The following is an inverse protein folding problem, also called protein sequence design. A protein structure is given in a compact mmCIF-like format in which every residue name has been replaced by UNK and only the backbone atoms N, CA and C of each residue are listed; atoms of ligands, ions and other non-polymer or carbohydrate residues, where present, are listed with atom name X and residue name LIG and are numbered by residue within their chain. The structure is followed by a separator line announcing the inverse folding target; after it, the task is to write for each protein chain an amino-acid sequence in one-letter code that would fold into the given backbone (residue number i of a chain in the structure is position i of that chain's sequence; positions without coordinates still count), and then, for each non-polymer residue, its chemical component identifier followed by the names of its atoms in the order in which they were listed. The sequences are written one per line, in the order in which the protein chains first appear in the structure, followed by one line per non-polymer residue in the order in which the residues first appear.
data_IF_773438392694
#
_entry.id   IF_773438392694
#
_cell.length_a   1.000
_cell.length_b   1.000
_cell.length_c   1.000
_cell.angle_alpha   90.00
_cell.angle_beta   90.00
_cell.angle_gamma   90.00
#
_symmetry.space_group_name_H-M   'P 1'
#
loop_
_entity.id
_entity.type
_entity.pdbx_description
1 polymer ?
#
# COMPACT_ATOMS: atom_id res chain seq x y z
N UNK A 1 0.49 -45.51 22.69
CA UNK A 1 -0.76 -46.16 23.43
C UNK A 1 -1.14 -45.69 24.91
N UNK A 2 -2.34 -44.46 24.70
CA UNK A 2 -2.13 -43.55 25.67
C UNK A 2 -3.92 -43.87 26.17
N UNK A 3 -4.08 -44.99 26.88
CA UNK A 3 -5.46 -44.73 27.22
C UNK A 3 -6.14 -43.45 28.09
N UNK A 4 -6.23 -42.74 27.50
CA UNK A 4 -7.70 -41.73 28.26
C UNK A 4 -8.34 -41.83 28.06
N UNK A 5 -9.33 -42.68 29.14
CA UNK A 5 -10.95 -42.59 29.26
C UNK A 5 -11.64 -41.32 29.29
N UNK A 6 -12.38 -41.14 28.24
CA UNK A 6 -13.69 -39.69 27.87
C UNK A 6 -14.60 -39.90 29.03
N UNK A 7 -14.66 -39.49 30.32
CA UNK A 7 -16.05 -39.41 31.14
C UNK A 7 -17.08 -39.05 30.09
N UNK A 8 -17.43 -39.93 29.38
CA UNK A 8 -19.08 -39.61 28.91
C UNK A 8 -19.45 -41.42 28.56
N UNK A 9 -20.61 -41.43 29.52
CA UNK A 9 -21.66 -42.97 29.52
C UNK A 9 -20.38 -44.54 29.14
N UNK A 10 -18.93 -44.48 29.74
CA UNK A 10 -18.27 -45.45 29.76
C UNK A 10 -18.03 -46.02 28.76
N UNK A 11 -17.73 -45.18 28.03
CA UNK A 11 -16.99 -45.68 26.30
C UNK A 11 -16.09 -45.59 26.07
N UNK A 12 -15.02 -46.39 25.72
CA UNK A 12 -13.53 -46.01 25.13
C UNK A 12 -13.12 -45.52 24.35
N UNK A 13 -12.16 -45.29 24.01
CA UNK A 13 -11.76 -44.05 22.68
C UNK A 13 -11.58 -45.06 21.58
N UNK A 14 -11.58 -46.51 21.72
CA UNK A 14 -11.53 -47.43 20.66
C UNK A 14 -13.55 -47.55 20.15
N UNK A 15 -14.62 -47.23 20.80
CA UNK A 15 -16.05 -47.30 20.45
C UNK A 15 -16.27 -46.18 20.19
N UNK A 16 -15.48 -45.18 19.71
CA UNK A 16 -16.07 -43.69 19.60
C UNK A 16 -15.37 -43.40 18.32
N UNK A 17 -16.50 -43.35 16.84
CA UNK A 17 -16.55 -42.67 16.07
C UNK A 17 -15.03 -43.08 15.04
N UNK A 18 -14.25 -43.82 15.43
CA UNK A 18 -13.51 -44.83 14.71
C UNK A 18 -13.63 -45.47 12.89
N UNK A 19 -13.68 -44.36 12.38
CA UNK A 19 -14.00 -44.76 10.76
C UNK A 19 -12.88 -45.74 9.85
N UNK A 20 -12.16 -45.94 10.82
CA UNK A 20 -11.19 -47.49 10.43
C UNK A 20 -11.47 -48.47 10.41
N UNK A 21 -12.55 -49.15 11.48
CA UNK A 21 -13.14 -49.76 11.34
C UNK A 21 -14.93 -49.47 11.42
N UNK A 22 -14.90 -49.51 10.48
CA UNK A 22 -16.58 -48.85 10.00
C UNK A 22 -16.93 -50.38 9.23
N UNK A 23 -16.63 -51.10 9.26
CA UNK A 23 -16.82 -52.96 8.49
C UNK A 23 -16.92 -53.20 9.81
N UNK A 24 -16.21 -52.97 11.02
CA UNK A 24 -16.35 -53.79 11.92
C UNK A 24 -17.47 -53.92 13.22
N UNK A 25 -18.24 -52.57 12.66
CA UNK A 25 -19.43 -51.97 13.59
C UNK A 25 -20.70 -52.05 12.75
N UNK A 26 -21.54 -52.45 13.38
CA UNK A 26 -22.80 -51.99 12.87
C UNK A 26 -23.47 -51.09 12.63
N UNK A 27 -22.80 -50.02 13.95
CA UNK A 27 -23.38 -48.13 13.81
C UNK A 27 -22.50 -47.74 14.43
N UNK A 28 -21.76 -46.26 14.13
CA UNK A 28 -21.46 -45.22 14.36
C UNK A 28 -21.94 -44.04 15.14
N UNK A 29 -21.83 -43.84 16.05
CA UNK A 29 -22.00 -42.96 17.06
C UNK A 29 -21.60 -41.38 16.45
N UNK A 30 -22.09 -40.87 15.69
CA UNK A 30 -21.50 -39.89 15.12
C UNK A 30 -21.47 -38.05 16.41
N UNK A 31 -23.02 -38.07 16.93
CA UNK A 31 -23.52 -37.08 17.99
C UNK A 31 -22.55 -36.82 19.41
N UNK A 32 -22.38 -36.19 19.67
CA UNK A 32 -21.22 -35.58 21.13
C UNK A 32 -20.47 -34.55 21.03
N UNK A 33 -19.91 -33.60 21.98
CA UNK A 33 -19.25 -32.57 21.67
C UNK A 33 -17.84 -32.84 21.63
N UNK A 34 -17.08 -33.82 21.98
CA UNK A 34 -15.82 -34.39 21.37
C UNK A 34 -15.72 -34.61 20.01
N UNK A 35 -16.86 -35.38 19.23
CA UNK A 35 -16.56 -35.89 18.13
C UNK A 35 -16.89 -34.38 16.70
N UNK A 36 -17.00 -33.36 17.74
CA UNK A 36 -17.13 -32.27 16.26
C UNK A 36 -15.63 -32.31 16.02
N UNK A 37 -14.57 -32.76 15.63
CA UNK A 37 -13.43 -32.36 15.38
C UNK A 37 -13.23 -32.76 14.18
N UNK A 38 -12.18 -31.88 13.31
CA UNK A 38 -11.79 -31.85 11.64
C UNK A 38 -11.41 -33.47 11.09
N UNK A 39 -10.45 -34.18 12.23
CA UNK A 39 -9.92 -35.22 11.45
C UNK A 39 -11.34 -36.11 11.39
N UNK A 40 -12.23 -36.34 12.04
CA UNK A 40 -13.67 -37.22 12.53
C UNK A 40 -14.61 -36.84 11.13
N UNK A 41 -14.81 -35.26 10.90
CA UNK A 41 -15.87 -34.80 9.78
C UNK A 41 -14.71 -35.34 8.52
N UNK A 42 -13.52 -34.96 8.23
CA UNK A 42 -12.91 -35.91 7.26
C UNK A 42 -12.77 -37.10 6.85
N UNK A 43 -12.76 -37.91 7.62
CA UNK A 43 -12.96 -39.47 7.66
C UNK A 43 -13.91 -39.32 7.69
N UNK A 44 -15.25 -39.07 8.36
CA UNK A 44 -16.67 -39.55 7.49
C UNK A 44 -17.37 -39.39 6.04
N UNK A 45 -16.46 -38.24 5.70
CA UNK A 45 -16.38 -37.68 4.19
C UNK A 45 -15.38 -38.59 3.48
N UNK A 46 -14.64 -39.51 3.63
CA UNK A 46 -14.01 -40.22 3.45
C UNK A 46 -14.18 -41.55 2.79
N UNK A 47 -15.22 -42.03 4.26
CA UNK A 47 -15.69 -43.43 4.45
C UNK A 47 -17.21 -42.91 3.12
N UNK A 48 -18.04 -41.80 3.57
CA UNK A 48 -19.30 -41.66 2.53
C UNK A 48 -18.38 -41.48 1.12
N UNK A 49 -17.76 -41.36 0.98
CA UNK A 49 -17.52 -41.09 -0.67
C UNK A 49 -16.75 -42.52 -0.85
N UNK A 50 -15.94 -43.06 -0.09
CA UNK A 50 -15.87 -44.75 -0.54
C UNK A 50 -17.00 -45.64 -0.81
N UNK A 51 -17.97 -45.72 -0.79
CA UNK A 51 -18.66 -46.67 -0.16
C UNK A 51 -19.78 -46.27 -0.35
N UNK A 52 -20.06 -45.23 -0.41
CA UNK A 52 -21.51 -44.20 -0.84
C UNK A 52 -21.38 -43.15 -1.44
N UNK A 53 -21.31 -43.32 -2.93
CA UNK A 53 -20.54 -41.66 -3.12
C UNK A 53 -21.24 -41.14 -4.20
N UNK A 54 -22.83 -41.42 -4.35
CA UNK A 54 -23.71 -40.83 -4.49
C UNK A 54 -24.70 -39.81 -3.33
N UNK A 55 -24.46 -40.65 -2.15
CA UNK A 55 -25.12 -40.12 -0.85
C UNK A 55 -24.22 -38.77 -0.66
N UNK A 56 -22.54 -39.26 -0.76
CA UNK A 56 -21.56 -37.81 -0.22
C UNK A 56 -21.79 -36.69 -1.44
N UNK A 57 -22.14 -36.79 -2.77
CA UNK A 57 -22.45 -35.98 -3.96
C UNK A 57 -23.54 -35.25 -3.52
N UNK A 58 -24.73 -35.88 -2.78
CA UNK A 58 -25.97 -34.72 -2.31
C UNK A 58 -25.60 -34.27 -1.26
N UNK A 59 -24.81 -34.77 -0.27
CA UNK A 59 -24.67 -33.96 0.75
C UNK A 59 -24.03 -32.59 0.58
N UNK A 60 -22.39 -32.97 -0.24
CA UNK A 60 -21.91 -31.95 -0.86
C UNK A 60 -22.41 -30.52 -1.02
N UNK A 61 -23.10 -31.40 -2.80
CA UNK A 61 -24.11 -30.75 -2.86
C UNK A 61 -24.78 -29.64 -2.31
N UNK A 62 -25.42 -29.89 -0.92
CA UNK A 62 -26.43 -29.64 -0.12
C UNK A 62 -25.62 -27.94 0.74
N UNK A 63 -24.82 -27.88 0.62
CA UNK A 63 -23.73 -26.79 1.69
C UNK A 63 -22.68 -26.32 0.36
N UNK A 64 -23.23 -26.01 -0.75
CA UNK A 64 -22.38 -25.24 -1.77
C UNK A 64 -21.12 -23.89 -1.48
N UNK A 65 -21.85 -23.37 -0.44
CA UNK A 65 -21.33 -22.30 0.27
C UNK A 65 -19.60 -22.59 0.95
N UNK A 66 -19.88 -24.13 1.66
CA UNK A 66 -18.77 -24.65 2.17
C UNK A 66 -17.61 -25.22 1.00
N UNK A 67 -18.49 -25.56 -0.24
CA UNK A 67 -18.08 -26.19 -1.11
C UNK A 67 -17.92 -25.67 -2.57
N UNK A 68 -17.12 -24.53 -2.07
CA UNK A 68 -17.46 -23.68 -3.56
C UNK A 68 -17.12 -23.77 -5.22
N UNK A 69 -16.11 -24.74 -5.49
CA UNK A 69 -15.42 -25.38 -6.39
C UNK A 69 -16.81 -25.49 -6.82
N UNK A 70 -17.83 -26.73 -6.29
CA UNK A 70 -18.76 -27.64 -6.79
C UNK A 70 -19.87 -26.60 -6.94
N UNK A 71 -20.34 -26.29 -6.08
CA UNK A 71 -21.59 -24.79 -6.31
C UNK A 71 -21.70 -23.85 -7.00
N UNK A 72 -20.13 -23.88 -7.55
CA UNK A 72 -19.96 -23.20 -9.24
C UNK A 72 -20.08 -21.89 -8.66
N UNK A 73 -19.51 -20.93 -7.69
CA UNK A 73 -19.32 -19.95 -6.84
C UNK A 73 -17.82 -19.60 -7.24
N UNK A 74 -17.64 -18.37 -7.77
CA UNK A 74 -16.49 -17.95 -8.48
C UNK A 74 -15.52 -17.56 -7.04
N UNK A 75 -14.41 -18.28 -7.36
CA UNK A 75 -13.62 -17.73 -6.25
C UNK A 75 -13.17 -16.63 -6.98
N UNK A 76 -13.28 -15.88 -5.72
CA UNK A 76 -12.62 -14.70 -5.66
C UNK A 76 -11.09 -14.65 -5.20
N UNK A 77 -10.69 -13.61 -5.74
CA UNK A 77 -8.66 -14.01 -5.77
C UNK A 77 -8.71 -12.96 -4.18
N UNK A 78 -7.91 -13.82 -3.48
CA UNK A 78 -7.63 -13.26 -1.79
C UNK A 78 -7.13 -11.83 -2.07
N UNK A 79 -8.05 -10.70 -1.16
CA UNK A 79 -7.64 -9.43 -1.22
C UNK A 79 -5.66 -9.58 -1.16
N UNK A 80 -5.03 -8.29 -0.98
CA UNK A 80 -4.05 -8.67 -1.29
C UNK A 80 -3.36 -8.22 0.67
N UNK A 81 -3.11 -8.88 1.07
CA UNK A 81 -2.55 -8.63 2.64
C UNK A 81 -1.48 -7.61 2.68
N UNK A 82 -1.98 -6.99 3.76
CA UNK A 82 -1.67 -5.66 4.19
C UNK A 82 0.17 -5.56 4.25
N UNK A 83 0.30 -6.63 4.23
CA UNK A 83 1.83 -7.73 4.77
C UNK A 83 2.70 -7.29 2.96
N UNK A 84 1.55 -8.16 2.37
CA UNK A 84 2.30 -7.81 0.51
C UNK A 84 2.22 -6.51 0.17
N UNK A 85 1.58 -5.69 1.09
CA UNK A 85 1.24 -4.40 -0.05
C UNK A 85 2.56 -3.40 0.78
N UNK A 86 2.48 -3.91 1.95
CA UNK A 86 3.92 -3.15 2.92
C UNK A 86 5.14 -3.57 1.69
N UNK A 87 5.17 -5.01 1.58
CA UNK A 87 6.08 -5.62 1.27
C UNK A 87 6.82 -4.80 -0.66
N UNK A 88 5.53 -4.92 -1.39
CA UNK A 88 5.67 -4.17 -2.84
C UNK A 88 6.39 -3.01 -2.28
N UNK A 89 5.61 -1.79 -1.93
CA UNK A 89 6.67 -0.48 -1.62
C UNK A 89 8.10 -0.55 -0.91
N UNK A 90 8.32 -1.77 -0.15
CA UNK A 90 9.90 -2.04 0.04
C UNK A 90 10.48 -2.39 -1.16
N UNK A 91 9.78 -3.21 -1.92
CA UNK A 91 10.78 -3.80 -3.23
C UNK A 91 11.04 -2.81 -3.85
N UNK A 92 9.82 -2.07 -4.00
CA UNK A 92 10.33 -0.23 -5.19
C UNK A 92 11.02 0.18 -4.67
N UNK A 93 11.15 0.48 -3.39
CA UNK A 93 12.25 1.46 -2.42
C UNK A 93 13.10 0.92 -2.55
N UNK A 94 13.77 -0.90 -2.41
CA UNK A 94 15.09 -1.65 -2.35
C UNK A 94 15.65 -0.94 -3.75
N UNK A 95 14.84 -1.08 -5.03
CA UNK A 95 15.22 -1.27 -6.03
C UNK A 95 15.38 0.22 -6.44
N UNK A 96 14.90 1.54 -5.77
CA UNK A 96 15.29 2.93 -6.38
C UNK A 96 16.92 3.07 -5.47
N UNK A 97 16.92 2.44 -4.20
CA UNK A 97 18.27 2.35 -3.40
C UNK A 97 19.88 2.08 -4.29
N UNK A 98 19.03 1.06 -4.76
CA UNK A 98 20.16 0.08 -6.08
C UNK A 98 20.48 0.97 -7.06
N UNK A 99 19.40 1.60 -7.53
CA UNK A 99 19.84 2.38 -8.55
C UNK A 99 20.66 3.94 -8.28
N UNK A 100 20.31 4.28 -6.82
CA UNK A 100 21.05 5.28 -6.44
C UNK A 100 22.45 5.48 -6.32
N UNK A 101 23.15 3.69 -5.57
CA UNK A 101 24.02 3.51 -5.16
C UNK A 101 24.90 3.65 -6.21
N UNK A 102 25.02 4.30 -7.43
CA UNK A 102 25.68 4.46 -8.27
C UNK A 102 26.24 6.08 -8.61
N UNK A 103 25.28 6.83 -7.88
CA UNK A 103 25.23 8.48 -7.85
C UNK A 103 26.75 8.46 -7.21
N UNK A 104 27.48 9.55 -7.90
CA UNK A 104 28.43 9.89 -6.88
C UNK A 104 27.73 11.15 -6.10
N UNK A 105 29.07 10.78 -4.93
CA UNK A 105 28.57 11.82 -3.47
C UNK A 105 29.08 13.79 -3.81
N UNK A 106 29.78 13.57 -5.21
CA UNK A 106 29.90 15.19 -5.72
C UNK A 106 28.50 15.41 -6.21
N UNK A 107 27.65 14.75 -6.85
CA UNK A 107 26.38 14.64 -7.46
C UNK A 107 25.18 15.11 -6.55
N UNK A 108 25.19 13.99 -5.54
CA UNK A 108 24.27 14.39 -4.27
C UNK A 108 24.97 15.53 -3.54
N UNK A 109 25.90 15.77 -3.67
CA UNK A 109 26.38 17.35 -2.84
C UNK A 109 25.84 18.67 -3.37
N UNK A 110 26.33 18.49 -5.04
CA UNK A 110 26.18 19.62 -5.80
C UNK A 110 24.33 19.82 -5.97
N UNK A 111 23.33 18.31 -5.64
CA UNK A 111 21.98 18.20 -5.21
C UNK A 111 21.75 19.13 -4.22
N UNK A 112 22.17 18.98 -2.95
CA UNK A 112 22.40 19.62 -1.52
C UNK A 112 22.48 20.89 -1.90
N UNK A 113 23.13 21.32 -2.76
CA UNK A 113 23.35 22.96 -2.78
C UNK A 113 23.12 23.54 -3.24
N UNK A 114 22.06 23.26 -4.65
CA UNK A 114 21.04 23.15 -5.14
C UNK A 114 19.74 24.00 -4.57
N UNK A 115 19.42 22.30 -3.66
CA UNK A 115 18.10 22.64 -2.73
C UNK A 115 18.36 23.69 -1.97
N UNK A 116 19.68 24.46 -1.13
CA UNK A 116 19.64 24.90 0.12
C UNK A 116 18.84 26.43 -0.28
N UNK A 117 18.73 26.46 -1.43
CA UNK A 117 18.65 27.88 -1.62
C UNK A 117 17.25 28.57 -2.07
N UNK A 118 16.07 27.81 -1.66
CA UNK A 118 14.85 27.91 -1.39
C UNK A 118 14.03 28.84 -0.53
N UNK A 119 14.70 29.24 0.38
CA UNK A 119 14.31 30.14 1.78
C UNK A 119 14.63 31.17 1.05
N UNK A 120 15.17 31.69 0.51
CA UNK A 120 15.09 32.69 -0.21
C UNK A 120 14.37 33.11 -0.71
N UNK A 121 13.71 32.35 -1.85
CA UNK A 121 12.20 32.32 -2.56
C UNK A 121 11.23 32.39 -1.78
N UNK A 122 11.34 31.63 -0.64
CA UNK A 122 9.52 32.00 -0.08
C UNK A 122 9.91 32.83 0.91
N UNK A 123 10.77 33.62 1.14
CA UNK A 123 10.90 35.25 1.88
C UNK A 123 10.79 36.29 0.76
N UNK A 124 11.18 36.03 -0.46
CA UNK A 124 10.71 36.97 -1.58
C UNK A 124 9.45 37.56 -1.33
N UNK A 125 9.14 38.71 -2.25
CA UNK A 125 8.33 38.98 -2.56
C UNK A 125 7.58 38.84 -4.08
N UNK A 126 6.35 39.05 -4.03
CA UNK A 126 6.08 38.55 -5.31
C UNK A 126 6.37 38.63 -6.98
N UNK A 127 6.99 39.74 -7.03
CA UNK A 127 7.36 39.91 -8.36
C UNK A 127 8.60 39.20 -8.46
N UNK A 128 9.32 39.45 -6.75
CA UNK A 128 10.59 38.87 -7.24
C UNK A 128 10.54 36.81 -7.18
N UNK A 129 9.44 36.67 -6.86
CA UNK A 129 8.55 34.64 -6.70
C UNK A 129 9.17 34.59 -8.05
N UNK A 130 8.12 35.48 -8.79
CA UNK A 130 7.27 35.63 -10.25
C UNK A 130 8.59 34.77 -10.69
N UNK A 131 9.48 35.37 -11.24
CA UNK A 131 10.92 35.35 -12.24
C UNK A 131 11.59 34.18 -11.70
N UNK A 132 11.20 33.61 -10.19
CA UNK A 132 12.47 32.39 -9.83
C UNK A 132 12.48 31.02 -10.88
N UNK A 133 13.33 30.51 -11.00
CA UNK A 133 12.99 29.39 -12.01
C UNK A 133 12.85 28.26 -10.64
N UNK A 134 11.83 27.18 -10.90
CA UNK A 134 11.45 26.42 -10.52
C UNK A 134 11.61 24.92 -11.09
N UNK A 135 12.25 24.09 -10.89
CA UNK A 135 12.34 22.72 -11.76
C UNK A 135 12.78 21.23 -10.33
N UNK A 136 12.61 20.28 -11.14
CA UNK A 136 12.13 18.90 -10.07
C UNK A 136 13.57 18.43 -9.96
N UNK A 137 14.30 17.70 -8.98
CA UNK A 137 14.89 16.53 -8.70
C UNK A 137 14.84 15.67 -10.01
N UNK A 138 15.94 15.18 -10.54
CA UNK A 138 16.12 14.07 -11.86
C UNK A 138 15.77 13.19 -11.77
N UNK A 139 15.88 12.37 -9.92
CA UNK A 139 16.36 11.19 -9.48
C UNK A 139 14.93 10.79 -8.37
N UNK A 140 13.98 12.30 -8.36
CA UNK A 140 12.57 11.80 -7.70
C UNK A 140 11.99 10.59 -8.52
N UNK A 141 11.16 9.75 -7.42
CA UNK A 141 10.85 8.73 -8.25
C UNK A 141 9.51 8.78 -7.15
N UNK A 142 8.69 8.57 -8.12
CA UNK A 142 7.20 8.86 -7.24
C UNK A 142 6.55 6.93 -7.37
N UNK A 143 5.84 6.08 -5.53
CA UNK A 143 4.94 5.59 -6.24
C UNK A 143 3.94 5.44 -5.97
N UNK A 144 2.92 5.57 -6.68
CA UNK A 144 1.58 5.90 -6.97
C UNK A 144 0.85 4.55 -6.11
N UNK A 145 0.48 4.65 -4.93
CA UNK A 145 -0.52 3.71 -3.82
C UNK A 145 -1.60 3.32 -4.75
N UNK A 146 -1.26 1.61 -5.21
CA UNK A 146 -2.33 1.18 -5.94
C UNK A 146 -4.15 1.72 -5.22
N UNK A 147 -5.17 2.07 -5.67
CA UNK A 147 -6.09 2.52 -5.27
C UNK A 147 -7.23 1.20 -4.85
N UNK A 148 -6.54 -0.54 -5.57
CA UNK A 148 -7.25 -1.29 -4.59
C UNK A 148 -6.60 -1.63 -3.53
N UNK A 149 -5.44 -1.14 -2.97
CA UNK A 149 -4.93 -1.44 -1.38
C UNK A 149 -5.79 -1.37 -0.47
N UNK A 150 -5.91 -2.13 0.92
CA UNK A 150 -6.93 -2.12 1.64
C UNK A 150 -6.49 -0.83 2.30
N UNK A 151 -7.11 -0.23 3.08
CA UNK A 151 -7.30 1.18 3.67
C UNK A 151 -6.38 1.16 4.77
N UNK A 152 -6.07 0.35 5.48
CA UNK A 152 -5.31 0.04 6.45
C UNK A 152 -3.74 -0.11 5.83
N UNK A 153 -3.03 -0.06 5.04
CA UNK A 153 -2.25 -1.05 4.27
C UNK A 153 -1.97 0.44 3.95
N UNK A 154 -2.86 1.29 2.99
CA UNK A 154 -2.52 3.08 2.76
C UNK A 154 -1.93 3.90 3.58
N UNK A 155 -2.89 3.78 4.96
CA UNK A 155 -2.78 4.39 6.55
C UNK A 155 -1.73 3.71 6.76
N UNK A 156 -1.17 2.84 6.72
CA UNK A 156 0.11 2.12 7.71
C UNK A 156 1.74 3.16 7.27
N UNK A 157 1.44 2.47 5.43
CA UNK A 157 2.47 3.17 4.71
C UNK A 157 2.42 4.85 4.88
N UNK A 158 1.49 5.23 5.03
CA UNK A 158 1.04 7.24 4.69
C UNK A 158 1.64 7.83 6.64
N UNK A 159 1.40 6.97 7.45
CA UNK A 159 1.98 7.24 8.57
C UNK A 159 3.27 6.87 9.02
N UNK A 160 4.31 5.87 8.14
CA UNK A 160 5.52 5.89 8.52
C UNK A 160 6.16 6.71 7.84
N UNK A 161 6.11 7.43 6.56
CA UNK A 161 6.32 8.43 5.60
C UNK A 161 6.35 9.67 6.25
N UNK A 162 4.77 9.57 6.93
CA UNK A 162 4.63 11.14 7.53
C UNK A 162 3.47 10.98 8.37
N UNK A 163 3.69 11.11 9.30
CA UNK A 163 2.05 11.39 10.37
C UNK A 163 1.65 12.57 10.05
N UNK A 164 2.26 13.83 9.93
CA UNK A 164 1.63 15.01 9.84
C UNK A 164 1.13 14.95 8.77
N UNK A 165 1.20 14.41 7.57
CA UNK A 165 0.13 14.54 6.46
C UNK A 165 -0.31 12.95 6.17
N UNK A 166 -0.26 11.96 6.68
CA UNK A 166 -1.20 10.72 6.21
C UNK A 166 -2.49 10.93 6.75
N UNK A 167 -2.96 12.16 6.94
CA UNK A 167 -4.87 11.56 6.27
C UNK A 167 -5.14 12.53 4.82
N UNK A 168 -4.68 12.41 4.18
CA UNK A 168 -4.61 13.47 2.89
C UNK A 168 -4.69 11.88 1.91
N UNK A 169 -5.38 12.20 0.40
CA UNK A 169 -4.96 11.58 -0.03
C UNK A 169 -3.66 11.54 -1.16
N UNK A 170 -2.44 10.72 -1.15
CA UNK A 170 -1.23 11.03 -1.23
C UNK A 170 -0.87 9.98 -1.63
N UNK A 171 0.30 10.22 -2.44
CA UNK A 171 1.06 9.05 -3.20
C UNK A 171 2.40 9.56 -1.85
N UNK A 172 3.64 8.43 -2.41
CA UNK A 172 4.75 8.50 -1.98
C UNK A 172 5.88 9.14 -2.71
N UNK A 173 6.83 9.98 -2.99
CA UNK A 173 7.65 10.32 -3.28
C UNK A 173 8.93 10.08 -2.29
N UNK A 174 10.04 9.22 -3.10
CA UNK A 174 11.30 9.29 -2.65
C UNK A 174 12.63 10.14 -3.55
N UNK A 175 13.55 10.36 -3.09
CA UNK A 175 14.66 11.08 -3.25
C UNK A 175 16.06 10.47 -2.58
N UNK A 176 17.40 10.53 -3.83
CA UNK A 176 18.61 9.79 -3.37
C UNK A 176 18.59 11.98 -2.20
N UNK A 177 19.90 11.08 -1.25
CA UNK A 177 20.38 12.17 -0.49
C UNK A 177 21.67 12.36 0.20
N UNK A 178 22.36 13.29 0.17
CA UNK A 178 23.81 13.22 0.52
C UNK A 178 24.00 12.38 2.35
N UNK A 179 22.89 12.50 3.20
CA UNK A 179 22.90 12.41 4.58
C UNK A 179 22.05 11.16 4.86
N UNK A 180 21.55 10.75 6.21
CA UNK A 180 21.10 9.78 6.52
C UNK A 180 21.48 8.57 5.87
N UNK A 181 20.49 8.07 5.92
CA UNK A 181 19.72 6.88 4.91
C UNK A 181 20.67 6.41 3.40
N UNK A 182 20.74 7.88 2.97
CA UNK A 182 21.25 8.02 1.52
C UNK A 182 20.02 8.31 0.59
N UNK A 183 18.87 8.56 1.13
CA UNK A 183 17.59 8.54 0.79
C UNK A 183 16.66 9.43 1.62
N UNK A 184 15.69 9.69 0.93
CA UNK A 184 14.13 10.86 1.58
C UNK A 184 12.93 10.33 1.44
N UNK A 185 11.32 10.16 2.27
CA UNK A 185 10.47 9.67 1.22
C UNK A 185 9.88 10.90 1.69
N UNK A 186 8.70 11.12 1.27
CA UNK A 186 7.81 12.34 1.56
C UNK A 186 6.31 11.80 1.00
N UNK A 187 5.06 12.92 1.67
CA UNK A 187 3.59 12.75 1.24
C UNK A 187 3.67 13.10 0.08
N UNK A 188 3.25 12.76 -1.28
CA UNK A 188 3.15 13.72 -2.59
C UNK A 188 1.40 13.92 -2.71
N UNK A 189 0.84 14.96 -2.08
CA UNK A 189 -0.61 15.88 -2.76
C UNK A 189 -1.05 15.60 -3.57
N UNK A 190 -2.11 15.74 -4.24
CA UNK A 190 -2.43 15.99 -5.89
C UNK A 190 -1.93 17.49 -6.13
N UNK A 191 -1.37 18.17 -5.12
CA UNK A 191 -0.91 19.35 -5.97
C UNK A 191 0.22 19.30 -6.43
N UNK A 192 0.97 18.56 -5.37
CA UNK A 192 2.87 18.15 -5.69
C UNK A 192 2.66 17.35 -7.05
N UNK A 193 1.66 15.99 -7.11
CA UNK A 193 2.09 15.56 -8.13
C UNK A 193 1.73 16.34 -9.61
N UNK A 194 0.94 17.74 -9.65
CA UNK A 194 0.58 18.23 -10.75
C UNK A 194 1.44 19.16 -11.07
N UNK A 195 2.24 19.65 -10.03
CA UNK A 195 3.73 20.51 -9.94
C UNK A 195 4.73 19.81 -10.63
N UNK A 196 4.99 18.47 -9.93
CA UNK A 196 5.75 17.37 -10.87
C UNK A 196 5.55 16.93 -12.48
N UNK A 197 4.47 16.96 -12.71
CA UNK A 197 4.31 16.49 -14.06
C UNK A 197 3.94 18.17 -14.96
N UNK A 198 4.25 19.23 -14.57
CA UNK A 198 4.43 20.23 -15.36
C UNK A 198 5.75 20.56 -15.42
N UNK A 199 6.44 20.08 -14.12
CA UNK A 199 7.90 20.71 -14.25
C UNK A 199 9.04 19.33 -14.87
N UNK A 200 8.37 19.15 -16.56
CA UNK A 200 9.13 18.06 -17.17
C UNK A 200 10.78 19.03 -17.46
N UNK A 201 10.82 20.34 -17.98
CA UNK A 201 11.48 21.19 -18.17
C UNK A 201 11.22 22.15 -17.18
N UNK A 202 12.56 23.19 -16.67
CA UNK A 202 12.92 24.13 -15.65
C UNK A 202 11.64 25.62 -16.45
N UNK A 203 10.94 25.99 -15.56
CA UNK A 203 9.80 26.95 -15.81
C UNK A 203 9.65 28.42 -14.69
N UNK A 204 9.57 29.10 -14.77
CA UNK A 204 9.49 30.50 -13.76
C UNK A 204 8.51 30.32 -13.01
N UNK A 205 8.41 30.31 -11.57
CA UNK A 205 7.35 30.54 -11.13
C UNK A 205 5.77 30.54 -11.08
N UNK A 206 5.90 32.17 -11.93
CA UNK A 206 5.05 32.56 -12.79
C UNK A 206 4.19 31.26 -13.89
N UNK A 207 4.94 31.43 -14.59
CA UNK A 207 4.17 30.29 -15.82
C UNK A 207 4.02 28.99 -14.71
N UNK A 208 4.26 28.79 -13.73
CA UNK A 208 4.06 27.43 -13.21
C UNK A 208 2.69 27.21 -12.30
N UNK A 209 2.75 28.94 -12.09
CA UNK A 209 1.23 28.94 -11.27
C UNK A 209 0.65 29.63 -12.39
N UNK A 210 0.60 29.78 -13.45
CA UNK A 210 -0.58 30.41 -14.88
C UNK A 210 -1.24 28.92 -14.95
N UNK A 211 0.04 27.83 -15.25
CA UNK A 211 -0.15 26.73 -16.09
C UNK A 211 -1.36 25.54 -15.12
N UNK A 212 -0.69 25.56 -14.00
CA UNK A 212 -1.56 24.71 -12.73
C UNK A 212 -2.59 25.57 -12.64
N UNK A 213 -2.88 26.79 -12.25
CA UNK A 213 -4.20 27.74 -12.28
C UNK A 213 -5.12 27.18 -13.42
N UNK A 214 -4.57 26.97 -14.89
CA UNK A 214 -5.46 26.46 -15.99
C UNK A 214 -6.36 25.17 -15.71
N UNK A 215 -5.72 24.46 -15.00
CA UNK A 215 -5.99 23.19 -14.95
C UNK A 215 -7.17 23.04 -13.78
N UNK A 216 -6.78 23.94 -12.51
CA UNK A 216 -8.29 24.16 -11.77
C UNK A 216 -9.21 23.98 -11.95
N UNK A 217 -10.45 23.90 -11.35
CA UNK A 217 -12.15 23.71 -11.47
C UNK A 217 -11.68 25.75 -11.20
N UNK A 218 -13.40 26.27 -12.03
CA UNK A 218 -13.64 27.53 -11.95
C UNK A 218 -13.70 27.98 -10.29
N UNK A 219 -14.10 27.15 -9.28
CA UNK A 219 -14.53 27.51 -8.07
C UNK A 219 -13.18 28.36 -7.28
N UNK A 220 -12.16 26.95 -7.94
CA UNK A 220 -10.28 27.19 -6.79
C UNK A 220 -10.07 28.25 -7.45
N UNK A 221 -10.24 28.47 -8.86
CA UNK A 221 -9.30 29.61 -9.50
C UNK A 221 -9.41 30.74 -9.15
N UNK A 222 -11.12 31.17 -8.92
CA UNK A 222 -11.82 32.40 -8.63
C UNK A 222 -11.13 33.01 -7.26
N UNK A 223 -10.29 31.93 -6.65
CA UNK A 223 -9.81 32.25 -5.05
C UNK A 223 -8.09 32.52 -5.11
N UNK A 224 -7.59 33.37 -6.42
CA UNK A 224 -6.73 33.67 -6.89
C UNK A 224 -5.40 33.52 -5.05
N UNK A 225 -5.90 34.08 -3.76
CA UNK A 225 -5.23 34.37 -3.46
C UNK A 225 -5.03 32.78 -2.68
N UNK A 226 -6.04 32.25 -2.60
CA UNK A 226 -5.28 30.91 -1.71
C UNK A 226 -5.10 29.94 -2.70
N UNK A 227 -5.30 29.99 -3.98
CA UNK A 227 -4.25 29.25 -4.90
C UNK A 227 -2.73 29.34 -4.85
N UNK A 228 -2.58 31.11 -4.48
CA UNK A 228 -0.77 31.16 -4.59
C UNK A 228 -0.07 30.72 -3.32
N UNK A 229 -0.71 30.99 -2.30
CA UNK A 229 -0.70 30.64 -0.83
C UNK A 229 -0.66 28.62 -0.89
N UNK A 230 -1.22 28.36 -1.05
CA UNK A 230 -1.62 26.79 -1.52
C UNK A 230 -0.45 26.28 -2.14
N UNK A 231 0.10 26.86 -3.52
CA UNK A 231 1.43 26.19 -4.45
C UNK A 231 2.14 27.06 -3.20
N UNK A 232 2.73 28.16 -2.84
CA UNK A 232 3.73 28.39 -1.88
C UNK A 232 3.92 27.51 -0.98
N UNK A 233 3.17 27.48 -0.47
CA UNK A 233 3.04 25.86 1.08
C UNK A 233 3.80 24.59 0.30
N UNK A 234 2.67 23.89 -0.66
CA UNK A 234 2.98 23.02 -1.35
C UNK A 234 4.66 22.81 -1.66
N UNK A 235 5.04 23.99 -2.48
CA UNK A 235 6.28 24.38 -3.34
C UNK A 235 7.16 24.15 -2.15
N UNK A 236 7.34 24.91 -0.56
CA UNK A 236 7.96 25.20 0.67
C UNK A 236 8.46 23.27 1.37
N UNK A 237 7.09 22.65 1.13
CA UNK A 237 7.33 21.44 1.25
C UNK A 237 7.67 20.25 0.32
N UNK A 238 8.07 20.78 -0.98
CA UNK A 238 8.59 19.68 -1.85
C UNK A 238 10.32 20.38 -2.23
N UNK A 239 10.10 21.54 -1.60
CA UNK A 239 11.78 21.86 -1.86
C UNK A 239 12.22 21.37 -0.21
N UNK A 240 11.73 21.88 0.84
CA UNK A 240 12.52 21.38 2.20
C UNK A 240 12.63 19.49 2.16
N UNK A 241 11.64 18.65 0.92
CA UNK A 241 12.10 17.24 0.97
C UNK A 241 13.18 16.92 -0.41
N UNK A 242 13.70 17.95 -0.73
CA UNK A 242 14.53 17.85 -1.86
C UNK A 242 14.10 17.26 -3.07
N UNK A 243 12.50 17.57 -3.29
CA UNK A 243 12.03 16.94 -4.72
C UNK A 243 12.02 18.03 -5.59
N UNK A 244 12.05 18.97 -5.42
CA UNK A 244 12.13 20.49 -6.57
C UNK A 244 13.22 21.47 -5.88
N UNK A 245 13.71 21.65 -6.93
CA UNK A 245 14.31 23.06 -5.80
C UNK A 245 14.06 24.61 -6.65
N UNK A 246 14.52 25.22 -6.52
CA UNK A 246 14.56 26.81 -6.95
C UNK A 246 15.94 28.08 -6.89
N UNK A 247 15.87 28.09 -8.73
CA UNK A 247 17.36 29.41 -8.65
C UNK A 247 16.52 30.50 -8.86
N UNK A 248 17.14 31.71 -7.69
CA UNK A 248 17.40 33.13 -8.35
C UNK A 248 17.77 33.28 -9.53
N UNK A 249 16.92 33.87 -10.46
CA UNK A 249 17.81 34.44 -11.49
C UNK A 249 18.77 35.34 -11.25
N UNK A 250 19.75 35.28 -10.23
CA UNK A 250 21.13 36.03 -10.35
C UNK A 250 20.74 37.56 -10.94
N UNK A 251 20.98 38.74 -10.48
CA UNK A 251 20.85 39.83 -10.84
C UNK A 251 22.45 39.55 -11.79
N UNK A 252 22.43 40.36 -13.53
CA UNK A 252 23.20 40.04 -13.89
C UNK A 252 24.43 41.65 -13.38
#
# INVERSE_FOLDING_TARGET
MLGYVVPDNGYDYHRFCDFYRFDDVKFLHLLGGHKRNQRACELLGRTLLDRYPDYYRRIVELFPQNNKRLGGIKQELPDMTVQQCIALYQDYLCDRITEWKELPNETLYDWKHRLSSYSHFINANREQQAVCKVGKNPYASVFEIPSHWPGLAKHLLKERVSRERCGRNADVVCVPCLLGEGYREALLSDWGYNILALLENEMSFEVLLAELCSTLSPEIRDNGEGVYRSMLAELEYLCYNGIVYVKLESEK
#
